data_IF_012650505851
#
_entry.id   IF_012650505851
#
_cell.length_a   1.000
_cell.length_b   1.000
_cell.length_c   1.000
_cell.angle_alpha   90.00
_cell.angle_beta   90.00
_cell.angle_gamma   90.00
#
_symmetry.space_group_name_H-M   'P 1'
#
loop_
_entity.id
_entity.type
_entity.pdbx_description
1 polymer ?
#
# COMPACT_ATOMS: atom_id res chain seq x y z
N UNK A 1 26.11 -28.37 13.10
CA UNK A 1 25.20 -27.38 12.37
C UNK A 1 23.96 -27.67 12.47
N UNK A 2 22.97 -26.91 13.37
CA UNK A 2 21.43 -27.24 13.00
C UNK A 2 21.01 -26.51 12.33
N UNK A 3 20.62 -27.01 11.14
CA UNK A 3 19.78 -25.67 10.65
C UNK A 3 18.32 -25.87 10.90
N UNK A 4 17.90 -24.53 11.41
CA UNK A 4 16.84 -23.71 12.20
C UNK A 4 15.50 -24.15 10.85
N UNK A 5 14.61 -24.96 10.90
CA UNK A 5 13.40 -25.11 10.24
C UNK A 5 12.76 -23.67 10.06
N UNK A 6 12.01 -23.12 9.21
CA UNK A 6 10.84 -22.41 9.67
C UNK A 6 10.13 -22.19 10.24
N UNK A 7 9.89 -23.33 10.54
CA UNK A 7 8.64 -23.34 11.91
C UNK A 7 9.02 -22.88 13.26
N UNK A 8 10.66 -23.42 13.11
CA UNK A 8 11.43 -22.74 14.84
C UNK A 8 11.47 -21.31 14.83
N UNK A 9 11.94 -21.08 13.48
CA UNK A 9 12.05 -19.37 13.22
C UNK A 9 10.73 -18.59 13.60
N UNK A 10 9.85 -19.09 13.29
CA UNK A 10 8.04 -18.96 13.39
C UNK A 10 8.24 -18.89 14.94
N UNK A 11 8.35 -19.84 15.64
CA UNK A 11 8.10 -20.28 17.19
C UNK A 11 8.93 -19.46 17.93
N UNK A 12 9.75 -19.08 17.50
CA UNK A 12 11.29 -17.89 18.43
C UNK A 12 10.48 -16.66 18.20
N UNK A 13 9.51 -16.25 16.99
CA UNK A 13 9.46 -14.33 17.05
C UNK A 13 7.60 -14.48 17.81
N UNK A 14 7.19 -15.87 17.35
CA UNK A 14 6.04 -15.71 18.65
C UNK A 14 6.66 -15.95 20.42
N UNK A 15 7.24 -16.49 20.22
CA UNK A 15 7.92 -16.59 22.02
C UNK A 15 8.67 -14.93 21.97
N UNK A 16 9.24 -14.71 21.36
CA UNK A 16 9.64 -13.13 21.45
C UNK A 16 8.45 -12.58 21.91
N UNK A 17 7.49 -12.22 20.60
CA UNK A 17 6.32 -11.20 20.74
C UNK A 17 5.57 -12.08 22.20
N UNK A 18 5.33 -12.76 22.12
CA UNK A 18 4.80 -12.76 23.73
C UNK A 18 5.36 -12.75 24.90
N UNK A 19 6.94 -13.03 25.23
CA UNK A 19 7.40 -12.77 26.18
C UNK A 19 7.53 -11.28 27.02
N UNK A 20 7.45 -10.41 25.39
CA UNK A 20 7.58 -8.88 25.85
C UNK A 20 5.78 -8.25 26.51
N UNK A 21 4.80 -9.26 25.94
CA UNK A 21 3.34 -8.63 26.65
C UNK A 21 3.24 -9.17 28.06
N UNK A 22 4.16 -9.50 28.43
CA UNK A 22 4.01 -9.97 30.16
C UNK A 22 4.81 -8.56 30.92
N UNK A 23 5.32 -7.57 30.33
CA UNK A 23 5.94 -6.63 30.46
C UNK A 23 4.84 -5.27 30.30
N UNK A 24 4.02 -5.25 29.19
CA UNK A 24 3.21 -4.07 28.36
C UNK A 24 1.52 -4.47 29.23
N UNK A 25 1.73 -5.31 30.07
CA UNK A 25 0.41 -5.55 31.18
C UNK A 25 0.32 -4.69 32.72
N UNK A 26 1.80 -4.20 32.92
CA UNK A 26 1.66 -3.42 33.83
C UNK A 26 1.64 -1.85 33.18
N UNK A 27 1.84 -1.41 31.91
CA UNK A 27 1.17 0.17 31.63
C UNK A 27 -0.37 0.16 31.74
N UNK A 28 -1.02 0.80 32.43
CA UNK A 28 -2.41 1.00 32.69
C UNK A 28 -2.87 1.57 30.79
N UNK A 29 -3.56 0.82 30.36
CA UNK A 29 -4.33 1.73 29.16
C UNK A 29 -5.05 2.88 29.33
N UNK A 30 -4.63 3.20 30.09
CA UNK A 30 -5.36 5.05 30.53
C UNK A 30 -3.87 5.82 29.97
N UNK A 31 -2.71 5.54 29.65
CA UNK A 31 -2.02 6.02 29.35
C UNK A 31 -1.84 6.09 27.75
N UNK A 32 -2.09 4.97 26.85
CA UNK A 32 -2.46 5.18 25.44
C UNK A 32 -3.73 5.73 25.19
N UNK A 33 -3.36 7.06 25.72
CA UNK A 33 -4.68 8.35 25.14
C UNK A 33 -4.27 8.66 24.04
N UNK A 34 -4.64 8.30 22.98
CA UNK A 34 -4.50 9.03 21.67
C UNK A 34 -5.23 10.50 21.67
N UNK A 35 -4.20 11.54 21.02
CA UNK A 35 -4.65 12.64 21.13
C UNK A 35 -6.07 12.80 20.58
N UNK A 36 -6.90 13.41 20.98
CA UNK A 36 -8.16 13.14 19.91
C UNK A 36 -8.13 14.43 19.40
N UNK A 37 -7.34 14.99 19.12
CA UNK A 37 -7.29 16.39 18.35
C UNK A 37 -6.60 15.53 17.23
N UNK A 38 -5.25 14.59 17.50
CA UNK A 38 -4.46 14.02 16.62
C UNK A 38 -5.63 13.04 15.38
N UNK A 39 -6.37 12.16 16.33
CA UNK A 39 -7.51 10.87 15.81
C UNK A 39 -8.55 12.34 15.16
N UNK A 40 -8.78 13.26 15.96
CA UNK A 40 -10.12 13.98 14.94
C UNK A 40 -9.59 14.42 13.45
N UNK A 41 -8.02 14.10 13.18
CA UNK A 41 -7.33 14.87 12.16
C UNK A 41 -7.08 14.05 11.07
N UNK A 42 -6.76 13.01 11.60
CA UNK A 42 -6.87 11.57 11.09
C UNK A 42 -8.21 11.32 10.39
N UNK A 43 -9.08 11.45 11.34
CA UNK A 43 -10.27 10.73 11.29
C UNK A 43 -10.93 11.67 9.86
N UNK A 44 -10.41 12.84 10.09
CA UNK A 44 -10.88 14.00 8.98
C UNK A 44 -10.28 13.88 7.55
N UNK A 45 -9.39 13.50 7.61
CA UNK A 45 -8.71 12.70 6.43
C UNK A 45 -9.15 11.78 5.67
N UNK A 46 -9.80 10.64 6.31
CA UNK A 46 -10.30 9.54 6.00
C UNK A 46 -11.95 10.12 5.48
N UNK A 47 -12.27 10.75 5.86
CA UNK A 47 -13.33 11.55 5.57
C UNK A 47 -13.35 11.90 4.15
N UNK A 48 -12.51 12.16 3.30
CA UNK A 48 -12.15 13.05 2.36
C UNK A 48 -12.51 11.16 1.37
N UNK A 49 -13.54 10.55 0.71
CA UNK A 49 -13.45 9.38 0.13
C UNK A 49 -12.60 8.88 -0.44
N UNK A 50 -11.76 7.61 0.07
CA UNK A 50 -11.37 6.63 -0.11
C UNK A 50 -11.82 6.06 -1.55
N UNK A 51 -11.42 6.63 -3.25
CA UNK A 51 -11.97 6.27 -4.16
C UNK A 51 -12.29 4.32 -4.24
N UNK A 52 -11.59 3.57 -3.25
CA UNK A 52 -11.83 2.21 -2.97
C UNK A 52 -12.90 1.89 -2.11
N UNK A 53 -12.83 2.98 -0.94
CA UNK A 53 -14.69 2.63 -0.28
C UNK A 53 -15.45 2.76 -1.40
N UNK A 54 -15.95 3.08 -2.13
CA UNK A 54 -16.92 3.75 -3.04
C UNK A 54 -16.89 2.27 -3.68
N UNK A 55 -16.20 0.98 -4.55
CA UNK A 55 -15.83 0.25 -5.56
C UNK A 55 -16.74 -1.15 -4.71
N UNK A 56 -16.52 -0.71 -3.50
CA UNK A 56 -17.27 -2.22 -2.62
C UNK A 56 -18.72 -1.85 -2.16
N UNK A 57 -19.56 -0.85 -2.60
CA UNK A 57 -20.98 -0.85 -1.95
C UNK A 57 -21.72 -0.79 -2.91
N UNK A 58 -21.64 -0.50 -4.19
CA UNK A 58 -22.23 -0.77 -4.96
C UNK A 58 -21.94 -1.93 -5.83
N UNK A 59 -22.16 -3.30 -5.33
CA UNK A 59 -22.56 -4.56 -5.54
C UNK A 59 -22.38 -5.16 -7.22
N UNK A 60 -20.97 -5.44 -7.42
CA UNK A 60 -20.87 -5.86 -9.23
C UNK A 60 -21.62 -7.28 -9.66
N UNK A 61 -22.42 -7.16 -9.56
CA UNK A 61 -23.30 -8.33 -10.98
C UNK A 61 -23.46 -7.61 -12.94
N UNK A 62 -22.03 -7.62 -13.32
CA UNK A 62 -22.77 -7.64 -14.98
C UNK A 62 -21.63 -8.41 -15.13
N UNK A 63 -22.07 -9.28 -16.24
CA UNK A 63 -21.02 -9.72 -17.68
C UNK A 63 -19.84 -9.80 -17.87
N UNK A 64 -19.18 -10.31 -18.60
CA UNK A 64 -17.93 -9.89 -19.28
C UNK A 64 -18.61 -8.90 -20.80
N UNK A 65 -19.70 -9.13 -21.37
CA UNK A 65 -19.95 -7.94 -22.11
C UNK A 65 -20.02 -6.65 -21.77
N UNK A 66 -20.60 -6.53 -20.68
CA UNK A 66 -20.77 -4.97 -19.87
C UNK A 66 -19.39 -4.52 -19.61
N UNK A 67 -18.37 -5.30 -19.37
CA UNK A 67 -17.16 -4.84 -18.63
C UNK A 67 -16.31 -4.44 -19.90
N UNK A 68 -16.37 -5.05 -21.18
CA UNK A 68 -15.64 -4.39 -22.23
C UNK A 68 -15.96 -2.85 -22.88
N UNK A 69 -17.69 -3.03 -23.03
CA UNK A 69 -18.10 -1.55 -22.99
C UNK A 69 -17.40 -0.57 -22.18
N UNK A 70 -17.66 -0.84 -20.94
CA UNK A 70 -17.66 0.16 -19.26
C UNK A 70 -15.97 0.78 -20.33
N UNK A 71 -14.74 -0.66 -20.76
CA UNK A 71 -13.38 -0.52 -20.30
C UNK A 71 -13.15 0.59 -21.41
N UNK A 72 -14.19 0.15 -23.25
CA UNK A 72 -14.12 1.19 -24.18
C UNK A 72 -14.52 2.50 -23.79
N UNK A 73 -15.42 2.45 -22.55
CA UNK A 73 -16.19 4.03 -22.49
C UNK A 73 -14.95 4.89 -21.70
N UNK A 74 -14.37 3.98 -20.44
CA UNK A 74 -13.37 4.26 -19.73
C UNK A 74 -12.22 5.10 -20.89
N UNK A 75 -11.49 4.52 -21.91
CA UNK A 75 -10.75 5.22 -22.74
C UNK A 75 -10.60 6.04 -23.43
N UNK A 76 -12.04 6.41 -23.74
CA UNK A 76 -12.54 7.63 -24.08
C UNK A 76 -12.61 8.55 -23.10
N UNK A 77 -13.21 8.78 -21.77
CA UNK A 77 -13.20 9.51 -20.83
C UNK A 77 -11.52 9.79 -20.22
N UNK A 78 -10.70 9.22 -20.50
CA UNK A 78 -9.11 9.19 -20.10
C UNK A 78 -8.43 10.59 -21.25
N UNK A 79 -9.24 10.78 -22.11
CA UNK A 79 -8.69 11.82 -22.79
C UNK A 79 -9.58 13.05 -22.83
N UNK A 80 -10.49 13.36 -21.82
CA UNK A 80 -11.31 14.27 -22.01
C UNK A 80 -10.99 15.03 -20.35
N UNK A 81 -11.60 15.96 -20.19
CA UNK A 81 -11.18 17.01 -19.36
C UNK A 81 -11.29 16.09 -18.15
N UNK A 82 -10.77 16.93 -16.76
CA UNK A 82 -10.59 16.69 -15.25
C UNK A 82 -11.46 15.66 -15.16
N UNK A 83 -13.02 15.87 -15.10
CA UNK A 83 -14.22 15.03 -14.78
C UNK A 83 -14.37 13.69 -15.16
N UNK A 84 -14.34 13.35 -16.31
CA UNK A 84 -13.99 12.99 -17.16
C UNK A 84 -12.88 11.93 -16.92
N UNK A 85 -12.18 12.09 -16.61
CA UNK A 85 -10.71 11.70 -16.64
C UNK A 85 -10.63 10.86 -15.14
N UNK A 86 -11.06 11.43 -14.05
CA UNK A 86 -11.39 10.94 -12.66
C UNK A 86 -12.52 10.05 -12.96
N UNK A 87 -13.44 9.63 -13.71
CA UNK A 87 -14.90 8.62 -13.83
C UNK A 87 -14.11 7.55 -15.12
N UNK A 88 -13.09 7.75 -15.37
CA UNK A 88 -12.29 6.87 -16.26
C UNK A 88 -11.36 5.81 -15.60
N UNK A 89 -11.07 6.64 -14.75
CA UNK A 89 -9.87 6.23 -13.76
C UNK A 89 -10.42 5.49 -12.75
N UNK A 90 -11.87 5.43 -12.18
CA UNK A 90 -12.32 4.66 -11.40
C UNK A 90 -12.49 3.46 -11.94
N UNK A 91 -12.72 3.14 -13.30
CA UNK A 91 -13.14 2.21 -14.13
C UNK A 91 -11.93 1.13 -14.08
N UNK A 92 -10.71 2.05 -14.37
CA UNK A 92 -9.16 1.01 -14.67
C UNK A 92 -8.66 0.47 -13.18
N UNK A 93 -9.65 1.37 -11.96
CA UNK A 93 -9.15 0.32 -10.65
C UNK A 93 -9.88 -0.54 -10.20
N UNK A 94 -10.84 -1.25 -11.23
CA UNK A 94 -11.60 -2.34 -10.81
C UNK A 94 -11.46 -2.97 -12.19
N UNK A 95 -11.29 -2.56 -13.50
CA UNK A 95 -10.69 -3.91 -14.60
C UNK A 95 -9.64 -3.63 -14.65
N UNK A 96 -9.00 -5.00 -15.48
CA UNK A 96 -7.78 -4.62 -16.26
C UNK A 96 -7.52 -4.90 -17.25
N UNK A 97 -7.58 -3.79 -18.08
CA UNK A 97 -7.24 -3.16 -19.77
C UNK A 97 -5.87 -2.72 -20.27
N UNK A 98 -5.12 -3.59 -20.61
CA UNK A 98 -3.47 -3.23 -21.47
C UNK A 98 -3.51 -2.15 -22.08
N UNK A 99 -4.88 -1.56 -22.79
CA UNK A 99 -5.07 -0.58 -23.71
C UNK A 99 -5.51 0.99 -22.92
N UNK A 100 -5.19 0.82 -21.46
CA UNK A 100 -5.12 2.01 -20.57
C UNK A 100 -3.85 2.51 -20.18
N UNK A 101 -2.75 1.60 -20.59
CA UNK A 101 -1.64 1.79 -20.09
C UNK A 101 -0.75 3.21 -20.24
N UNK A 102 -0.83 3.63 -22.27
CA UNK A 102 -0.57 4.74 -22.76
C UNK A 102 -1.04 6.12 -21.97
N UNK A 103 -1.98 5.82 -21.49
CA UNK A 103 -3.09 6.82 -21.43
C UNK A 103 -3.01 7.45 -19.48
N UNK A 104 -2.97 6.61 -18.43
CA UNK A 104 -2.65 6.35 -16.89
C UNK A 104 -1.14 6.87 -16.83
N UNK A 105 0.10 6.43 -17.93
CA UNK A 105 1.25 7.38 -17.31
C UNK A 105 1.12 8.56 -17.62
N UNK A 106 0.52 9.54 -18.35
CA UNK A 106 0.50 10.72 -18.42
C UNK A 106 -0.13 11.59 -17.37
N UNK A 107 -0.69 10.55 -16.49
CA UNK A 107 -1.96 10.96 -15.52
C UNK A 107 -1.02 11.33 -13.96
N UNK A 108 0.03 10.54 -13.64
CA UNK A 108 0.54 10.61 -13.04
C UNK A 108 1.61 12.15 -12.22
N UNK A 109 1.84 12.57 -13.61
CA UNK A 109 2.11 13.87 -13.67
C UNK A 109 0.84 15.22 -13.10
N UNK A 110 -0.28 14.63 -13.24
CA UNK A 110 -0.66 15.93 -13.66
C UNK A 110 -1.02 16.62 -11.87
N UNK A 111 -1.29 18.48 -12.21
CA UNK A 111 -1.69 18.67 -10.94
C UNK A 111 -2.24 18.37 -9.88
N UNK A 112 -3.67 17.53 -9.96
CA UNK A 112 -4.51 17.26 -9.14
C UNK A 112 -3.94 16.10 -8.50
N UNK A 113 -3.97 16.37 -7.38
CA UNK A 113 -3.11 14.81 -6.38
C UNK A 113 -4.29 13.74 -6.34
N UNK A 114 -5.63 14.25 -6.71
CA UNK A 114 -6.77 13.13 -6.94
C UNK A 114 -6.58 12.63 -8.34
N UNK A 115 -6.19 13.23 -9.36
CA UNK A 115 -6.08 12.21 -10.75
C UNK A 115 -4.90 11.72 -10.84
N UNK A 116 -3.57 12.09 -9.64
CA UNK A 116 -2.43 11.10 -9.50
C UNK A 116 -2.64 9.97 -8.61
N UNK A 117 -3.04 9.92 -7.40
CA UNK A 117 -3.47 9.37 -6.98
C UNK A 117 -4.93 7.92 -7.64
N UNK A 118 -5.84 8.31 -8.22
CA UNK A 118 -6.35 7.69 -9.40
C UNK A 118 -5.40 6.80 -10.27
N UNK A 119 -4.68 7.49 -10.69
CA UNK A 119 -3.96 6.80 -11.60
C UNK A 119 -2.90 5.69 -11.21
N UNK A 120 -2.22 6.05 -9.79
CA UNK A 120 -1.34 5.23 -9.49
C UNK A 120 -2.46 4.04 -9.24
N UNK A 121 -3.92 3.58 -8.17
CA UNK A 121 -4.63 2.65 -8.55
C UNK A 121 -4.66 1.92 -8.96
N UNK A 122 -5.21 2.69 -10.49
CA UNK A 122 -5.48 2.02 -11.32
C UNK A 122 -3.98 0.86 -12.16
N UNK A 123 -2.91 1.97 -12.12
CA UNK A 123 -1.99 0.94 -12.21
C UNK A 123 -1.08 -0.06 -11.60
N UNK A 124 -1.74 -0.01 -10.59
CA UNK A 124 -1.67 -1.27 -9.22
C UNK A 124 -2.37 -2.53 -9.56
N UNK A 125 -3.93 -1.83 -10.23
CA UNK A 125 -4.94 -2.96 -10.73
C UNK A 125 -4.55 -3.51 -12.33
N UNK A 126 -3.31 -2.88 -12.66
CA UNK A 126 -3.39 -2.92 -13.92
C UNK A 126 -1.59 -2.91 -14.61
N UNK A 127 -0.47 -3.42 -13.59
CA UNK A 127 0.88 -3.62 -13.43
C UNK A 127 1.26 -3.79 -14.84
N UNK A 128 2.33 -2.22 -14.90
CA UNK A 128 3.07 -2.38 -16.47
C UNK A 128 4.35 -2.33 -16.09
N UNK A 129 5.12 -2.87 -16.42
CA UNK A 129 6.88 -2.76 -15.50
C UNK A 129 7.39 -1.32 -16.38
N UNK A 130 7.21 -0.81 -16.82
CA UNK A 130 7.44 0.05 -17.70
C UNK A 130 7.12 1.54 -16.83
N UNK A 131 5.78 1.39 -15.77
CA UNK A 131 5.83 2.24 -14.78
C UNK A 131 6.52 2.31 -13.36
N UNK A 132 7.34 1.21 -12.95
CA UNK A 132 7.62 1.03 -12.38
C UNK A 132 8.69 2.27 -11.30
N UNK A 133 9.39 2.45 -12.36
CA UNK A 133 10.55 3.62 -12.28
C UNK A 133 9.98 5.08 -11.66
N UNK A 134 8.59 5.31 -12.40
CA UNK A 134 7.46 6.43 -12.62
C UNK A 134 6.67 6.47 -10.93
N UNK A 135 6.32 5.13 -10.60
CA UNK A 135 6.09 5.19 -9.22
C UNK A 135 6.80 5.49 -8.16
N UNK A 136 7.88 4.96 -7.93
CA UNK A 136 9.27 4.68 -7.47
C UNK A 136 9.40 6.27 -7.10
N UNK A 137 9.66 7.31 -8.26
CA UNK A 137 9.57 8.70 -8.06
C UNK A 137 8.91 8.99 -7.36
N UNK A 138 7.58 8.89 -7.50
CA UNK A 138 5.76 9.58 -6.78
C UNK A 138 6.26 8.91 -5.26
N UNK A 139 6.66 7.69 -5.22
CA UNK A 139 6.71 7.48 -3.34
C UNK A 139 7.61 8.25 -2.76
N UNK A 140 8.73 8.31 -3.31
CA UNK A 140 9.58 8.82 -2.87
C UNK A 140 9.48 10.84 -2.80
N UNK A 141 8.87 11.42 -4.04
CA UNK A 141 8.89 13.03 -3.84
C UNK A 141 7.93 13.80 -4.29
N UNK A 142 6.52 12.92 -3.93
CA UNK A 142 5.24 13.33 -4.19
C UNK A 142 4.87 14.19 -3.26
N UNK A 143 4.67 15.34 -2.76
CA UNK A 143 4.11 16.31 -1.80
C UNK A 143 2.96 15.85 -0.91
N UNK A 144 1.61 15.13 -2.13
CA UNK A 144 0.67 14.35 -1.59
C UNK A 144 0.91 12.95 -0.70
N UNK A 145 0.54 13.21 0.57
CA UNK A 145 0.56 11.88 1.48
C UNK A 145 -0.11 10.68 0.59
N UNK A 146 -1.09 11.15 0.48
CA UNK A 146 -2.45 10.25 -0.20
C UNK A 146 -2.03 9.43 -1.60
N UNK A 147 -1.16 10.42 -2.62
CA UNK A 147 -0.78 9.83 -3.93
C UNK A 147 0.68 8.97 -3.13
N UNK A 148 1.35 9.10 -2.36
CA UNK A 148 2.93 8.34 -1.73
C UNK A 148 2.45 7.08 -1.09
N UNK A 149 0.90 7.10 -0.26
CA UNK A 149 0.18 5.79 0.21
C UNK A 149 -0.45 5.15 -0.83
N UNK A 150 -1.24 5.73 -1.83
CA UNK A 150 -1.65 4.87 -2.85
C UNK A 150 -0.55 4.06 -3.74
N UNK A 151 0.74 5.12 -3.82
CA UNK A 151 2.28 4.44 -4.45
C UNK A 151 2.82 3.39 -3.69
N UNK A 152 2.72 3.13 -2.38
CA UNK A 152 3.58 2.41 -1.46
C UNK A 152 2.35 0.94 -1.95
N UNK A 153 1.15 1.19 -1.54
CA UNK A 153 0.33 0.06 -1.92
C UNK A 153 0.18 -1.08 -3.48
N UNK A 154 0.57 -0.17 -4.51
CA UNK A 154 0.70 -0.01 -6.18
C UNK A 154 1.47 -1.04 -6.11
N UNK A 155 2.92 -0.38 -5.80
CA UNK A 155 4.27 -1.13 -5.94
C UNK A 155 4.46 -2.90 -5.56
N UNK A 156 3.26 -3.25 -4.86
CA UNK A 156 3.32 -4.56 -4.05
C UNK A 156 2.81 -5.30 -5.21
N UNK A 157 2.33 -4.59 -6.51
CA UNK A 157 1.59 -5.73 -7.47
C UNK A 157 2.88 -5.57 -8.64
N UNK A 158 4.13 -5.37 -8.35
CA UNK A 158 5.31 -5.11 -9.16
C UNK A 158 6.29 -5.95 -9.00
N UNK A 159 6.24 -7.68 -9.47
CA UNK A 159 7.56 -7.94 -9.16
C UNK A 159 9.28 -7.46 -9.90
N UNK A 160 9.25 -6.42 -9.01
CA UNK A 160 10.68 -5.75 -9.21
C UNK A 160 11.43 -5.35 -8.26
N UNK A 161 12.44 -6.15 -7.96
CA UNK A 161 13.39 -5.44 -6.84
C UNK A 161 14.07 -4.59 -6.73
N UNK A 162 13.72 -2.77 -7.35
CA UNK A 162 14.39 -1.91 -7.07
C UNK A 162 12.82 -0.71 -6.33
N UNK A 163 11.58 -1.63 -6.42
CA UNK A 163 11.03 -1.09 -5.43
C UNK A 163 11.27 -0.92 -3.79
N UNK A 164 12.01 -2.68 -3.70
CA UNK A 164 12.25 -2.98 -2.02
C UNK A 164 13.06 -2.04 -1.33
N UNK A 165 14.15 -1.31 -1.86
CA UNK A 165 14.63 0.18 -1.17
C UNK A 165 13.77 1.53 -0.92
N UNK A 166 13.03 1.72 -1.98
CA UNK A 166 11.86 2.70 -1.70
C UNK A 166 10.87 2.54 -0.57
N UNK A 167 10.35 1.44 -0.58
CA UNK A 167 9.74 0.79 0.11
C UNK A 167 9.88 0.81 2.18
N UNK A 168 11.34 0.37 1.64
CA UNK A 168 12.33 0.06 2.92
C UNK A 168 12.21 1.96 3.83
N UNK A 169 12.41 2.65 3.16
CA UNK A 169 13.03 4.24 2.85
C UNK A 169 11.30 4.85 3.71
N UNK A 170 10.14 4.65 2.97
CA UNK A 170 9.32 5.23 3.27
C UNK A 170 8.57 4.31 4.60
N UNK A 171 9.06 3.12 4.77
CA UNK A 171 8.69 2.35 6.26
C UNK A 171 9.09 3.26 7.45
N UNK A 172 10.20 3.90 6.74
CA UNK A 172 11.03 4.29 8.06
C UNK A 172 10.98 5.83 8.16
N UNK A 173 10.29 6.96 7.17
CA UNK A 173 10.70 8.15 7.53
C UNK A 173 9.22 8.94 7.46
N UNK A 174 8.19 8.12 6.39
CA UNK A 174 7.00 8.74 6.09
C UNK A 174 6.11 9.07 7.00
N UNK A 175 4.40 9.64 6.91
CA UNK A 175 4.04 9.49 7.45
C UNK A 175 3.04 8.21 7.83
N UNK A 176 2.64 7.90 8.88
CA UNK A 176 1.79 6.78 9.07
C UNK A 176 0.92 6.03 7.80
N UNK A 177 0.34 6.41 7.56
CA UNK A 177 -0.46 5.75 6.57
C UNK A 177 0.40 5.11 5.06
N UNK A 178 1.56 6.07 5.25
CA UNK A 178 2.63 5.50 4.05
C UNK A 178 3.58 4.50 5.02
N UNK A 179 3.89 3.99 6.10
CA UNK A 179 4.55 3.23 6.67
C UNK A 179 3.54 2.02 6.51
N UNK A 180 2.47 2.35 7.25
CA UNK A 180 1.29 0.92 6.98
C UNK A 180 1.40 0.09 6.11
N UNK A 181 1.07 1.10 4.75
CA UNK A 181 1.43 0.27 3.07
C UNK A 181 2.29 0.19 2.93
N UNK A 182 3.89 0.52 2.83
CA UNK A 182 5.05 0.24 2.69
C UNK A 182 4.92 -0.93 3.77
N UNK A 183 4.61 -0.90 4.85
CA UNK A 183 5.14 -2.82 5.65
C UNK A 183 3.94 -3.77 5.13
N UNK A 184 2.98 -3.26 4.36
CA UNK A 184 2.48 -4.66 3.78
C UNK A 184 3.02 -4.74 2.34
N UNK A 185 3.28 -3.79 1.48
CA UNK A 185 3.59 -3.98 0.32
C UNK A 185 5.09 -4.53 0.63
N UNK A 186 6.21 -4.52 1.60
CA UNK A 186 7.28 -5.35 1.90
C UNK A 186 7.35 -6.57 2.15
N UNK A 187 5.98 -7.37 2.61
CA UNK A 187 5.77 -8.69 2.73
C UNK A 187 5.48 -9.36 1.21
N UNK A 188 4.85 -8.77 0.25
CA UNK A 188 4.90 -9.40 -1.24
C UNK A 188 6.09 -9.33 -1.98
N UNK A 189 6.66 -7.84 -1.35
CA UNK A 189 8.16 -8.17 -2.47
C UNK A 189 9.18 -8.80 -1.54
N UNK A 190 9.03 -8.84 -0.72
CA UNK A 190 10.20 -9.99 0.10
C UNK A 190 9.85 -11.21 -0.07
N UNK A 191 8.78 -11.62 -0.68
CA UNK A 191 8.04 -12.94 -1.09
C UNK A 191 9.48 -13.64 -2.04
N UNK A 192 9.76 -12.79 -3.32
CA UNK A 192 9.80 -12.50 -4.50
C UNK A 192 11.53 -13.44 -4.36
N UNK A 193 12.36 -13.41 -2.98
CA UNK A 193 13.62 -13.84 -3.29
C UNK A 193 13.91 -13.53 -1.28
N UNK A 194 14.88 -14.82 -1.01
CA UNK A 194 15.31 -14.88 0.04
C UNK A 194 16.45 -13.77 0.22
N UNK A 195 16.74 -13.48 -0.39
CA UNK A 195 17.23 -11.54 -0.29
C UNK A 195 16.35 -10.74 0.55
N UNK A 196 15.49 -10.27 -0.38
CA UNK A 196 14.23 -9.53 -1.00
C UNK A 196 14.13 -10.22 1.17
N UNK A 197 13.70 -11.19 1.14
CA UNK A 197 12.86 -11.81 2.53
C UNK A 197 13.40 -11.10 3.71
N UNK A 198 14.81 -10.95 3.63
CA UNK A 198 16.14 -10.86 4.76
C UNK A 198 15.62 -9.11 4.87
N UNK A 199 16.31 -8.68 4.10
CA UNK A 199 15.97 -6.91 4.27
C UNK A 199 14.61 -6.43 4.63
N UNK A 200 13.23 -7.38 4.14
CA UNK A 200 12.12 -6.81 4.59
C UNK A 200 11.73 -7.16 6.26
N UNK A 201 11.99 -8.55 6.52
CA UNK A 201 12.01 -8.93 8.13
C UNK A 201 13.03 -7.96 8.68
N UNK A 202 14.11 -7.52 8.37
CA UNK A 202 14.76 -6.70 9.53
C UNK A 202 14.38 -5.31 9.35
N UNK A 203 13.47 -4.81 8.49
CA UNK A 203 13.35 -3.38 8.28
C UNK A 203 11.86 -3.57 9.31
N UNK A 204 10.67 -4.58 8.63
CA UNK A 204 9.66 -4.75 9.32
C UNK A 204 9.75 -4.96 11.10
N UNK A 205 11.08 -5.44 11.41
CA UNK A 205 11.25 -6.10 12.92
C UNK A 205 11.93 -5.00 13.55
N UNK A 206 12.43 -4.10 13.02
CA UNK A 206 13.29 -2.78 13.31
C UNK A 206 12.02 -1.97 13.77
N UNK A 207 10.76 -1.61 12.42
CA UNK A 207 9.66 -0.25 12.84
C UNK A 207 8.52 -1.43 13.43
N UNK A 208 8.26 -2.38 14.11
CA UNK A 208 7.92 -3.23 14.79
C UNK A 208 8.02 -2.69 16.25
N UNK A 209 9.50 -2.12 16.82
CA UNK A 209 10.06 -2.13 18.07
C UNK A 209 9.98 -0.79 18.23
N UNK A 210 9.98 0.09 17.34
CA UNK A 210 10.48 1.64 17.22
C UNK A 210 8.88 2.28 16.96
N UNK A 211 8.34 1.96 15.76
CA UNK A 211 7.38 2.78 15.50
C UNK A 211 6.24 3.36 16.78
N UNK A 212 5.77 4.31 16.46
CA UNK A 212 5.06 5.25 17.37
C UNK A 212 3.46 4.84 17.65
N UNK A 213 3.70 4.82 15.92
CA UNK A 213 1.90 3.95 15.84
C UNK A 213 1.44 2.91 15.82
N UNK A 214 0.79 2.18 16.92
CA UNK A 214 0.12 1.21 17.15
C UNK A 214 -0.27 0.05 15.71
N UNK A 215 -0.88 0.61 14.83
CA UNK A 215 -1.40 0.65 13.53
C UNK A 215 -0.27 -0.03 12.92
N UNK A 216 0.72 0.76 13.00
CA UNK A 216 1.78 0.52 12.00
C UNK A 216 2.60 -1.09 12.58
N UNK A 217 2.76 -0.92 14.28
CA UNK A 217 3.04 -1.95 14.36
C UNK A 217 2.82 -3.03 14.10
N UNK A 218 0.92 -3.28 14.42
CA UNK A 218 0.55 -4.23 14.00
C UNK A 218 0.49 -5.04 13.00
N UNK A 219 0.55 -3.78 11.84
CA UNK A 219 0.72 -4.74 10.51
C UNK A 219 2.33 -4.87 10.31
N UNK A 220 3.26 -4.60 10.52
CA UNK A 220 4.42 -5.25 10.91
C UNK A 220 4.37 -6.43 11.09
N UNK A 221 3.64 -6.63 12.23
CA UNK A 221 3.48 -8.00 12.89
C UNK A 221 2.98 -9.36 11.61
N UNK A 222 1.59 -8.36 10.83
CA UNK A 222 1.03 -9.05 10.13
C UNK A 222 1.65 -9.49 8.81
N UNK A 223 2.42 -8.66 8.79
CA UNK A 223 3.50 -8.49 7.25
C UNK A 223 4.67 -9.43 7.16
N UNK A 224 5.14 -9.55 8.67
CA UNK A 224 6.70 -10.62 8.82
C UNK A 224 5.84 -11.85 8.68
N UNK A 225 4.36 -12.53 9.61
CA UNK A 225 4.09 -13.36 9.47
C UNK A 225 3.44 -14.03 8.20
N UNK A 226 3.10 -12.96 7.31
CA UNK A 226 3.03 -13.24 5.70
C UNK A 226 4.09 -13.85 5.04
N UNK A 227 5.33 -12.87 5.29
CA UNK A 227 6.83 -12.95 4.74
C UNK A 227 7.74 -14.65 4.96
N UNK A 228 6.67 -15.07 5.94
CA UNK A 228 7.28 -16.83 6.34
C UNK A 228 6.53 -17.59 5.84
N UNK A 229 5.12 -17.51 5.51
CA UNK A 229 4.08 -18.54 5.20
C UNK A 229 4.56 -18.69 4.13
#
# INVERSE_FOLDING_TARGET
RYDVTSSDKLIFIFYLIMTKRKDIQNESLAEIAIDPDVLAKELSVDLEIDPLEQIDKDGFSSGTLNRNLECDEALKLLNGDREQRIQGLRIFCEYRDARSFPLLIPLLDQPCPVERMSAVYALGRNPFPSAVEKLVSLLETDDNAYVRRATAWSLANYDNQIVLKPLINSLKNDVASVRLWSSSSLAEIGSISSSNARLAAEQLLISLKIDNEPVVRSNCIWSLCRLFE
#
